data_IF_711551398626
#
_entry.id   IF_711551398626
#
_cell.length_a   1.000
_cell.length_b   1.000
_cell.length_c   1.000
_cell.angle_alpha   90.00
_cell.angle_beta   90.00
_cell.angle_gamma   90.00
#
_symmetry.space_group_name_H-M   'P 1'
#
loop_
_entity.id
_entity.type
_entity.pdbx_description
1 polymer ?
#
# COMPACT_ATOMS: atom_id res chain seq x y z
N UNK A 1 5.10 -12.95 -7.88
CA UNK A 1 5.06 -12.25 -9.05
C UNK A 1 3.72 -12.91 -10.11
N UNK A 2 2.80 -12.39 -10.23
CA UNK A 2 2.44 -13.44 -11.73
C UNK A 2 2.91 -12.96 -12.89
N UNK A 3 2.91 -13.36 -13.89
CA UNK A 3 3.74 -13.24 -15.02
C UNK A 3 2.88 -13.60 -16.42
N UNK A 4 2.33 -12.30 -17.08
CA UNK A 4 1.55 -12.77 -18.29
C UNK A 4 1.93 -11.79 -18.86
N UNK A 5 2.55 -12.46 -20.55
CA UNK A 5 2.88 -11.46 -21.53
C UNK A 5 1.44 -11.11 -22.27
N UNK A 6 2.02 -9.40 -22.72
CA UNK A 6 0.85 -8.88 -24.08
C UNK A 6 1.38 -8.56 -25.12
N UNK A 7 1.33 -8.42 -26.46
CA UNK A 7 2.12 -8.59 -27.27
C UNK A 7 1.50 -7.23 -27.72
N UNK A 8 1.87 -5.87 -28.09
CA UNK A 8 1.68 -4.67 -27.94
C UNK A 8 2.57 -4.07 -29.60
N UNK A 9 1.28 -3.79 -30.61
CA UNK A 9 1.66 -3.14 -31.80
C UNK A 9 1.26 -1.75 -31.87
N UNK A 10 2.58 -0.90 -32.12
CA UNK A 10 2.35 0.30 -32.18
C UNK A 10 2.83 1.45 -33.79
N UNK A 11 2.18 1.86 -34.44
CA UNK A 11 2.43 2.50 -35.36
C UNK A 11 1.52 4.64 -34.96
N UNK A 12 3.06 5.16 -35.02
CA UNK A 12 3.16 6.74 -34.70
C UNK A 12 1.99 7.47 -33.52
N UNK A 13 3.13 7.90 -32.37
CA UNK A 13 2.59 8.97 -31.36
C UNK A 13 1.48 8.72 -31.12
N UNK A 14 1.05 7.57 -31.09
CA UNK A 14 -0.50 7.42 -30.31
C UNK A 14 -0.17 6.66 -28.57
N UNK A 15 -0.84 7.36 -27.89
CA UNK A 15 -1.25 7.15 -26.29
C UNK A 15 -1.75 5.37 -26.25
N UNK A 16 -0.16 5.29 -25.97
CA UNK A 16 -0.96 3.88 -25.31
C UNK A 16 -1.52 3.33 -24.44
N UNK A 17 -2.66 2.52 -24.59
CA UNK A 17 -3.46 2.16 -23.21
C UNK A 17 -3.75 0.63 -23.68
N UNK A 18 -3.95 0.14 -22.10
CA UNK A 18 -3.70 -1.32 -22.22
C UNK A 18 -4.98 -1.75 -21.10
N UNK A 19 -5.84 -2.78 -20.99
CA UNK A 19 -6.71 -2.76 -20.24
C UNK A 19 -5.81 -4.17 -19.63
N UNK A 20 -6.46 -4.13 -18.13
CA UNK A 20 -6.04 -5.33 -17.74
C UNK A 20 -7.35 -5.55 -16.59
N UNK A 21 -7.29 -7.07 -16.62
CA UNK A 21 -8.56 -7.55 -15.58
C UNK A 21 -8.40 -7.34 -14.42
N UNK A 22 -9.20 -7.04 -13.70
CA UNK A 22 -9.33 -6.48 -12.27
C UNK A 22 -8.42 -7.81 -10.90
N UNK A 23 -9.27 -9.24 -11.34
CA UNK A 23 -8.27 -10.28 -11.04
C UNK A 23 -6.86 -10.19 -10.82
N UNK A 24 -6.27 -9.21 -12.00
CA UNK A 24 -5.04 -9.99 -11.94
C UNK A 24 -4.39 -8.92 -10.65
N UNK A 25 -4.74 -8.07 -10.83
CA UNK A 25 -4.24 -7.06 -8.85
C UNK A 25 -4.08 -7.68 -8.08
N UNK A 26 -3.38 -7.41 -7.01
CA UNK A 26 -4.19 -7.71 -5.80
C UNK A 26 -5.19 -6.85 -4.86
N UNK A 27 -5.94 -7.81 -3.92
CA UNK A 27 -7.26 -7.21 -2.70
C UNK A 27 -7.34 -5.60 -3.12
N UNK A 28 -8.36 -5.30 -3.45
CA UNK A 28 -8.93 -3.60 -2.99
C UNK A 28 -7.96 -2.70 -2.16
N UNK A 29 -7.43 -1.82 -2.23
CA UNK A 29 -6.58 -0.68 -1.08
C UNK A 29 -5.27 -1.79 -0.96
N UNK A 30 -4.49 -2.96 -1.66
CA UNK A 30 -3.27 -2.83 -1.59
C UNK A 30 -3.23 -2.37 -2.46
N UNK A 31 -1.60 -1.94 -2.15
CA UNK A 31 -0.16 -1.61 -2.61
C UNK A 31 0.44 -2.87 -3.86
N UNK A 32 0.85 -2.03 -4.92
CA UNK A 32 1.73 -2.79 -5.90
C UNK A 32 2.41 -2.21 -6.76
N UNK A 33 3.81 -3.14 -7.54
CA UNK A 33 4.22 -2.11 -8.68
C UNK A 33 3.51 -3.08 -10.07
N UNK A 34 3.58 -2.32 -11.35
CA UNK A 34 3.25 -2.91 -12.46
C UNK A 34 4.93 -2.47 -13.09
N UNK A 35 5.60 -3.15 -14.00
CA UNK A 35 6.57 -3.77 -14.79
C UNK A 35 6.10 -3.87 -15.97
N UNK A 36 6.91 -2.81 -17.07
CA UNK A 36 6.44 -2.55 -18.47
C UNK A 36 7.75 -2.45 -18.88
N UNK A 37 7.92 -4.07 -20.05
CA UNK A 37 9.19 -4.32 -20.98
C UNK A 37 8.79 -4.20 -22.28
N UNK A 38 9.70 -3.49 -22.99
CA UNK A 38 9.20 -3.03 -24.23
C UNK A 38 9.81 -4.02 -25.11
N UNK A 39 9.14 -4.61 -26.27
CA UNK A 39 9.33 -5.31 -26.97
C UNK A 39 9.80 -4.91 -28.22
N UNK A 40 11.09 -4.52 -29.14
CA UNK A 40 11.68 -4.12 -30.23
C UNK A 40 11.29 -4.83 -31.05
N UNK A 41 10.38 -4.59 -32.32
CA UNK A 41 10.52 -6.12 -33.12
C UNK A 41 11.66 -6.10 -34.34
N UNK A 42 12.94 -5.29 -33.77
CA UNK A 42 13.87 -5.94 -34.51
C UNK A 42 14.95 -5.97 -33.80
N UNK A 43 14.77 -7.17 -33.14
CA UNK A 43 16.15 -8.00 -32.45
C UNK A 43 16.50 -9.02 -33.43
N UNK A 44 17.28 -8.69 -34.26
CA UNK A 44 18.27 -10.09 -34.73
C UNK A 44 17.67 -11.78 -34.09
N UNK A 45 17.07 -12.45 -35.20
CA UNK A 45 16.46 -14.04 -34.58
C UNK A 45 18.16 -14.60 -33.85
N UNK A 46 19.09 -13.92 -33.80
CA UNK A 46 20.47 -14.25 -33.52
C UNK A 46 20.89 -14.26 -32.36
N UNK A 47 19.49 -12.79 -31.59
CA UNK A 47 19.93 -12.63 -30.09
C UNK A 47 18.58 -13.19 -29.31
N UNK A 48 18.70 -14.20 -28.59
CA UNK A 48 17.75 -14.79 -27.66
C UNK A 48 16.88 -13.18 -27.40
N UNK A 49 15.51 -13.66 -27.60
CA UNK A 49 14.23 -12.66 -27.02
C UNK A 49 14.72 -12.65 -25.63
N UNK A 50 15.27 -11.56 -25.00
CA UNK A 50 15.56 -11.15 -23.41
C UNK A 50 14.58 -11.32 -22.95
N UNK A 51 14.12 -12.24 -22.32
CA UNK A 51 13.02 -13.33 -21.62
C UNK A 51 13.17 -11.98 -20.30
N UNK A 52 11.86 -11.54 -20.18
CA UNK A 52 11.29 -10.32 -19.54
C UNK A 52 11.86 -10.26 -18.01
N UNK A 53 12.09 -11.80 -17.96
CA UNK A 53 12.43 -12.71 -16.42
C UNK A 53 14.20 -11.58 -15.78
N UNK A 54 15.07 -12.23 -17.38
CA UNK A 54 16.04 -11.72 -17.34
C UNK A 54 16.46 -10.41 -17.24
N UNK A 55 15.50 -9.04 -17.83
CA UNK A 55 15.70 -8.09 -18.03
C UNK A 55 15.52 -7.68 -16.64
N UNK A 56 14.12 -8.04 -15.80
CA UNK A 56 13.92 -7.85 -14.49
C UNK A 56 15.00 -8.19 -13.42
N UNK A 57 15.47 -9.42 -13.72
CA UNK A 57 16.51 -9.68 -12.67
C UNK A 57 18.12 -9.53 -13.42
N UNK A 58 17.87 -8.32 -13.59
CA UNK A 58 19.37 -7.90 -14.06
C UNK A 58 19.97 -7.06 -12.60
N UNK A 59 20.37 -7.04 -12.18
CA UNK A 59 21.11 -6.58 -10.49
C UNK A 59 22.37 -6.03 -11.14
N UNK A 60 22.29 -5.60 -12.26
CA UNK A 60 23.94 -5.09 -12.79
C UNK A 60 23.72 -3.40 -12.18
N UNK A 61 24.74 -2.79 -11.93
CA UNK A 61 24.64 -1.30 -11.35
C UNK A 61 24.46 -0.36 -12.93
N UNK A 62 23.30 0.01 -13.07
CA UNK A 62 23.55 0.77 -14.48
C UNK A 62 22.20 2.12 -13.71
N UNK A 63 22.16 3.06 -15.36
CA UNK A 63 21.47 4.33 -14.89
C UNK A 63 19.72 4.20 -14.95
N UNK A 64 19.23 5.31 -14.01
CA UNK A 64 17.99 4.50 -13.69
C UNK A 64 17.40 6.12 -13.56
N UNK A 65 16.26 6.86 -14.23
CA UNK A 65 15.20 8.03 -14.14
C UNK A 65 14.04 7.79 -13.45
N UNK A 66 14.08 8.11 -11.78
CA UNK A 66 12.86 8.32 -11.39
C UNK A 66 12.41 10.01 -11.53
N UNK A 67 10.81 9.36 -12.00
CA UNK A 67 9.80 10.55 -11.69
C UNK A 67 8.45 10.63 -11.09
N UNK A 68 8.30 11.79 -10.20
CA UNK A 68 7.48 11.39 -9.14
C UNK A 68 6.21 12.75 -9.62
N UNK A 69 4.89 12.87 -9.77
CA UNK A 69 4.06 13.54 -9.42
C UNK A 69 3.66 13.75 -8.07
N UNK A 70 3.07 15.67 -7.78
CA UNK A 70 2.41 15.89 -6.52
C UNK A 70 0.79 15.73 -6.88
N UNK A 71 0.05 15.88 -5.88
CA UNK A 71 -1.32 16.18 -5.70
C UNK A 71 -2.05 16.71 -4.68
N UNK A 72 -2.98 17.69 -4.87
CA UNK A 72 -3.36 18.06 -4.10
C UNK A 72 -4.80 17.38 -3.17
N UNK A 73 -5.15 16.17 -4.55
CA UNK A 73 -5.83 15.35 -3.70
C UNK A 73 -5.65 13.79 -3.32
N UNK A 74 -6.02 13.92 -2.08
CA UNK A 74 -5.75 12.09 -1.59
C UNK A 74 -6.55 11.01 -1.78
N UNK A 75 -7.35 11.20 -2.37
CA UNK A 75 -8.50 9.63 -3.22
C UNK A 75 -7.97 8.68 -3.60
N UNK A 76 -8.77 7.73 -3.51
CA UNK A 76 -8.37 6.64 -4.03
C UNK A 76 -8.82 6.81 -5.69
N UNK A 77 -7.91 6.71 -6.68
CA UNK A 77 -8.07 6.53 -7.82
C UNK A 77 -9.22 5.23 -8.68
N UNK A 78 -9.88 5.52 -9.39
CA UNK A 78 -10.39 4.42 -10.26
C UNK A 78 -9.92 3.71 -11.38
N UNK A 79 -8.91 4.34 -11.43
CA UNK A 79 -7.94 4.09 -12.74
C UNK A 79 -6.96 3.79 -12.73
N UNK A 80 -5.61 3.07 -12.64
CA UNK A 80 -4.42 2.93 -12.61
C UNK A 80 -4.38 3.55 -13.82
N UNK A 81 -3.22 4.66 -13.92
CA UNK A 81 -2.30 4.98 -14.97
C UNK A 81 -0.91 5.25 -14.71
N UNK A 82 0.39 4.97 -15.79
CA UNK A 82 1.47 5.37 -16.10
C UNK A 82 1.44 6.65 -16.28
N UNK A 83 0.65 7.75 -16.46
CA UNK A 83 1.19 8.72 -17.09
C UNK A 83 2.20 9.54 -15.56
N UNK A 84 2.59 9.81 -15.73
CA UNK A 84 3.28 10.71 -15.32
C UNK A 84 3.63 12.35 -15.87
N UNK A 85 2.34 13.25 -16.31
CA UNK A 85 2.56 14.32 -16.90
C UNK A 85 2.69 15.19 -15.99
N UNK A 86 4.15 16.04 -15.44
CA UNK A 86 4.26 17.93 -14.84
C UNK A 86 2.72 18.70 -14.84
N UNK A 87 2.42 18.74 -16.09
CA UNK A 87 1.10 19.33 -16.33
C UNK A 87 -0.42 19.13 -15.91
N UNK A 88 -0.76 17.86 -15.26
CA UNK A 88 -1.32 17.20 -14.49
C UNK A 88 -1.37 17.18 -13.22
N UNK A 89 -0.03 17.28 -12.85
CA UNK A 89 0.38 17.35 -11.43
C UNK A 89 0.15 18.79 -10.67
N UNK A 90 -0.45 18.89 -9.73
CA UNK A 90 -0.81 19.56 -8.56
C UNK A 90 0.05 19.23 -7.54
N UNK A 91 0.58 21.13 -6.41
CA UNK A 91 0.39 21.34 -5.19
C UNK A 91 -0.30 22.47 -4.41
N UNK A 92 0.12 22.37 -3.49
CA UNK A 92 -0.03 23.77 -2.31
C UNK A 92 0.83 24.43 -2.79
N UNK A 93 2.19 24.24 -2.81
CA UNK A 93 3.52 24.98 -2.91
C UNK A 93 3.91 25.64 -4.48
N UNK A 94 3.57 26.98 -4.46
CA UNK A 94 3.86 27.65 -5.67
C UNK A 94 5.50 28.12 -5.73
N UNK A 95 5.97 27.88 -6.68
CA UNK A 95 7.05 28.58 -7.20
C UNK A 95 7.61 30.34 -7.07
N UNK A 96 8.50 30.72 -6.37
CA UNK A 96 8.73 31.92 -6.63
C UNK A 96 8.24 32.74 -7.79
N UNK A 97 8.02 33.58 -8.21
CA UNK A 97 7.51 34.69 -9.48
C UNK A 97 8.88 34.52 -10.09
N UNK A 98 8.91 34.56 -11.45
CA UNK A 98 10.38 34.61 -12.06
C UNK A 98 11.23 33.47 -11.95
N UNK A 99 11.25 32.22 -11.14
CA UNK A 99 11.85 31.03 -11.25
C UNK A 99 11.69 30.05 -12.59
N UNK A 100 12.48 29.85 -12.92
CA UNK A 100 12.53 29.10 -14.20
C UNK A 100 12.29 27.73 -13.98
N UNK A 101 13.39 27.44 -12.84
CA UNK A 101 13.72 25.73 -12.59
C UNK A 101 14.30 26.54 -10.54
N UNK A 102 13.89 24.85 -9.96
CA UNK A 102 13.75 24.60 -8.60
C UNK A 102 14.64 23.18 -8.31
N UNK A 103 16.05 23.10 -8.19
CA UNK A 103 16.94 22.21 -7.77
C UNK A 103 17.15 22.06 -6.51
N UNK A 104 17.40 21.48 -5.79
CA UNK A 104 18.35 21.27 -4.74
C UNK A 104 19.53 19.46 -4.30
N UNK A 105 20.53 19.99 -4.01
CA UNK A 105 21.16 19.19 -3.96
C UNK A 105 20.81 18.31 -2.67
N UNK A 106 21.08 16.83 -2.55
CA UNK A 106 20.64 15.92 -1.25
C UNK A 106 22.48 15.10 -1.47
N UNK A 107 22.28 14.64 -0.33
CA UNK A 107 23.76 13.33 -0.53
C UNK A 107 23.31 12.35 -1.36
N UNK A 108 21.91 11.95 -1.72
CA UNK A 108 21.37 11.21 -3.20
C UNK A 108 21.88 11.57 -4.44
N UNK A 109 21.66 13.09 -4.38
CA UNK A 109 22.31 13.39 -5.53
C UNK A 109 21.16 14.86 -6.09
N UNK A 110 20.96 15.31 -6.94
CA UNK A 110 20.57 16.40 -7.79
C UNK A 110 18.94 16.35 -7.95
N UNK A 111 18.50 16.85 -7.34
CA UNK A 111 16.70 16.93 -7.99
C UNK A 111 15.96 17.96 -7.95
N UNK A 112 15.52 17.44 -9.31
CA UNK A 112 14.90 19.05 -10.28
C UNK A 112 13.32 19.14 -9.92
N UNK A 113 12.45 20.24 -9.66
CA UNK A 113 11.09 19.98 -9.25
C UNK A 113 10.58 20.88 -10.28
N UNK A 114 9.47 20.21 -10.99
CA UNK A 114 8.77 20.64 -12.13
C UNK A 114 7.61 21.23 -11.69
N UNK A 115 7.07 22.24 -12.60
CA UNK A 115 5.95 23.60 -12.29
C UNK A 115 4.78 23.05 -13.58
N UNK A 116 4.08 23.42 -12.74
CA UNK A 116 2.46 23.58 -14.00
C UNK A 116 2.37 24.85 -14.15
N UNK A 117 1.63 24.60 -15.24
CA UNK A 117 1.02 26.26 -16.01
C UNK A 117 0.40 27.04 -15.11
N UNK A 118 -0.44 26.65 -13.81
CA UNK A 118 -0.38 27.67 -12.36
C UNK A 118 0.83 27.96 -11.90
N UNK A 119 2.13 27.95 -11.98
CA UNK A 119 2.87 27.57 -11.61
C UNK A 119 3.36 27.40 -9.90
N UNK A 120 2.61 26.22 -9.79
CA UNK A 120 2.30 25.30 -8.96
C UNK A 120 3.66 24.27 -8.58
N UNK A 121 4.76 23.46 -7.97
CA UNK A 121 5.06 22.51 -8.25
C UNK A 121 4.50 21.50 -8.30
N UNK A 122 4.75 20.94 -9.15
CA UNK A 122 3.59 19.39 -9.66
C UNK A 122 4.76 18.00 -10.08
N UNK A 123 5.66 18.04 -9.27
CA UNK A 123 6.58 16.59 -9.75
C UNK A 123 8.27 17.27 -9.68
N UNK A 124 8.77 15.95 -9.47
CA UNK A 124 9.96 16.08 -9.25
C UNK A 124 10.73 14.79 -9.92
N UNK A 125 11.98 15.23 -10.57
CA UNK A 125 13.05 14.44 -11.27
C UNK A 125 14.04 13.85 -10.51
N UNK A 126 14.49 12.82 -10.95
CA UNK A 126 15.75 12.74 -10.57
C UNK A 126 16.63 11.22 -11.07
N UNK A 127 17.55 11.29 -11.14
CA UNK A 127 19.15 10.36 -12.13
C UNK A 127 19.79 9.51 -11.40
N UNK A 128 20.15 8.59 -10.95
CA UNK A 128 20.84 7.46 -10.34
C UNK A 128 21.76 6.30 -11.19
N UNK A 129 22.34 5.90 -10.42
CA UNK A 129 22.45 4.60 -10.89
C UNK A 129 22.20 3.76 -9.50
N UNK A 130 21.08 2.47 -10.29
CA UNK A 130 21.41 1.43 -9.04
C UNK A 130 21.07 -0.41 -9.58
N UNK A 131 20.88 -0.74 -8.86
CA UNK A 131 20.83 -2.49 -8.88
C UNK A 131 19.28 -3.04 -9.75
N UNK A 132 18.28 -2.15 -9.47
CA UNK A 132 16.37 -2.13 -9.52
C UNK A 132 15.98 -1.50 -9.75
N UNK A 133 14.83 -1.59 -9.85
CA UNK A 133 13.86 -0.41 -9.87
C UNK A 133 13.66 -0.02 -8.76
N UNK A 134 13.27 -0.99 -7.91
CA UNK A 134 13.08 -0.50 -6.48
C UNK A 134 14.23 0.02 -5.61
N UNK A 135 15.61 -0.48 -6.12
CA UNK A 135 16.24 0.66 -5.53
C UNK A 135 16.44 1.69 -5.37
N UNK A 136 16.24 2.04 -7.34
CA UNK A 136 15.89 3.12 -7.51
C UNK A 136 15.27 4.16 -7.14
N UNK A 137 13.56 3.69 -7.01
CA UNK A 137 12.73 4.31 -5.84
C UNK A 137 13.09 4.71 -4.85
N UNK A 138 13.80 3.56 -4.06
CA UNK A 138 14.05 3.67 -2.65
C UNK A 138 15.01 4.95 -2.35
N UNK A 139 16.24 4.95 -3.32
CA UNK A 139 17.13 5.57 -3.41
C UNK A 139 16.51 7.51 -3.91
N UNK A 140 15.66 7.27 -4.60
CA UNK A 140 14.56 8.39 -4.74
C UNK A 140 13.97 9.23 -3.26
N UNK A 141 13.05 8.32 -2.86
CA UNK A 141 12.42 8.87 -2.07
C UNK A 141 13.14 9.02 -0.96
N UNK A 142 14.24 8.62 -0.14
CA UNK A 142 15.42 8.78 0.59
C UNK A 142 15.93 10.21 0.47
N UNK A 143 16.03 11.10 -1.13
CA UNK A 143 16.68 11.61 -1.49
C UNK A 143 15.80 13.13 -1.05
N UNK A 144 14.88 12.81 -2.06
CA UNK A 144 13.30 13.53 -1.91
C UNK A 144 12.17 13.96 -0.60
N UNK A 145 12.01 12.79 0.55
CA UNK A 145 11.00 13.48 1.08
C UNK A 145 11.12 13.61 2.21
N UNK A 146 12.97 14.00 2.67
CA UNK A 146 13.44 14.54 3.62
C UNK A 146 12.90 16.06 3.83
N UNK A 147 13.39 16.62 2.20
CA UNK A 147 13.11 18.03 1.70
C UNK A 147 11.58 18.30 2.01
N UNK A 148 10.83 17.46 1.43
CA UNK A 148 9.40 17.76 1.63
C UNK A 148 8.88 18.16 2.76
N UNK A 149 9.29 16.97 3.80
CA UNK A 149 9.31 16.59 5.38
C UNK A 149 9.43 18.42 5.54
N UNK A 150 10.65 19.05 5.61
CA UNK A 150 10.95 20.42 6.17
C UNK A 150 10.17 21.44 4.98
N UNK A 151 9.58 21.13 4.12
CA UNK A 151 8.96 22.18 3.33
C UNK A 151 7.48 22.34 4.06
N UNK A 152 6.99 20.76 4.29
CA UNK A 152 5.50 20.73 4.87
C UNK A 152 5.54 21.65 6.17
N UNK A 153 6.34 21.34 6.92
CA UNK A 153 6.76 21.80 8.60
C UNK A 153 6.75 23.66 8.50
N UNK A 154 7.43 24.00 7.52
CA UNK A 154 8.01 25.32 7.63
C UNK A 154 6.44 25.97 6.89
N UNK A 155 5.88 25.30 5.46
CA UNK A 155 4.58 25.79 5.66
C UNK A 155 3.10 25.75 5.93
N UNK A 156 3.63 24.61 6.75
CA UNK A 156 1.97 24.02 7.73
C UNK A 156 1.49 23.23 6.63
N UNK A 157 1.69 22.53 5.64
CA UNK A 157 0.92 22.63 4.56
C UNK A 157 1.12 21.33 3.48
N UNK A 158 0.56 20.20 3.69
CA UNK A 158 0.84 19.08 3.19
C UNK A 158 1.56 18.69 2.05
N UNK A 159 2.28 17.89 1.43
CA UNK A 159 2.96 17.69 0.36
C UNK A 159 2.34 16.15 -0.03
N UNK A 160 1.87 15.67 -0.84
CA UNK A 160 1.64 14.80 -1.20
C UNK A 160 2.36 14.14 -2.54
N UNK A 161 3.28 12.87 -2.72
CA UNK A 161 3.70 12.08 -3.49
C UNK A 161 2.36 11.09 -4.43
N UNK A 162 1.99 11.45 -5.32
CA UNK A 162 0.82 10.84 -5.77
C UNK A 162 0.95 9.58 -6.74
N UNK A 163 2.24 9.53 -7.46
CA UNK A 163 2.79 8.62 -8.32
C UNK A 163 4.29 8.95 -8.26
N UNK A 164 5.00 7.36 -8.77
CA UNK A 164 6.30 7.75 -8.81
C UNK A 164 6.66 6.68 -10.21
N UNK A 165 7.13 7.35 -11.30
CA UNK A 165 7.18 6.39 -12.30
C UNK A 165 9.43 6.10 -12.30
N UNK A 166 9.49 4.82 -12.25
CA UNK A 166 11.04 4.21 -12.46
C UNK A 166 11.30 4.21 -13.60
N UNK A 167 12.09 4.44 -14.53
CA UNK A 167 12.48 4.01 -16.11
C UNK A 167 14.16 3.62 -16.36
N UNK A 168 14.29 2.25 -16.35
CA UNK A 168 15.52 1.98 -16.70
C UNK A 168 15.79 2.28 -17.81
N UNK A 169 17.18 2.90 -17.99
CA UNK A 169 17.76 3.47 -19.31
C UNK A 169 18.15 2.58 -19.71
N UNK A 170 19.00 1.39 -19.26
CA UNK A 170 19.70 0.22 -20.40
C UNK A 170 18.66 -0.66 -20.82
N UNK A 171 17.71 -0.85 -20.14
CA UNK A 171 16.72 -1.78 -20.77
C UNK A 171 15.54 -1.06 -21.30
N UNK A 172 14.80 0.23 -21.11
CA UNK A 172 14.28 0.99 -21.20
C UNK A 172 12.91 0.34 -20.89
N UNK A 173 12.72 -0.33 -19.72
CA UNK A 173 11.60 -1.04 -18.75
C UNK A 173 11.79 0.52 -18.14
N UNK A 174 10.37 0.18 -18.03
CA UNK A 174 9.91 1.19 -16.65
C UNK A 174 8.92 0.18 -15.82
N UNK A 175 8.50 1.12 -14.41
CA UNK A 175 7.76 0.54 -13.24
C UNK A 175 7.45 1.89 -12.53
N UNK A 176 6.07 1.69 -12.17
CA UNK A 176 5.61 2.58 -11.39
C UNK A 176 4.20 1.79 -10.23
N UNK A 177 3.83 2.50 -9.04
CA UNK A 177 3.69 2.10 -7.98
C UNK A 177 2.15 2.12 -8.27
N UNK A 178 1.07 1.60 -7.56
CA UNK A 178 -0.48 1.86 -7.56
C UNK A 178 -0.80 0.98 -6.70
N UNK A 179 -2.01 1.50 -6.04
CA UNK A 179 -2.90 0.96 -4.71
C UNK A 179 -4.26 0.27 -5.72
N UNK A 180 -4.45 -0.92 -5.56
CA UNK A 180 -5.47 -1.20 -6.39
C UNK A 180 -7.14 -0.72 -6.12
N UNK A 181 -7.63 -0.39 -7.07
CA UNK A 181 -9.23 0.93 -6.89
C UNK A 181 -10.19 -0.04 -6.50
N UNK A 182 -10.80 0.68 -5.36
CA UNK A 182 -12.36 -0.59 -5.26
C UNK A 182 -13.14 -0.15 -6.23
N UNK A 183 -13.89 -1.43 -5.92
CA UNK A 183 -14.71 -1.59 -7.22
C UNK A 183 -16.22 -1.50 -6.87
N UNK A 184 -17.17 -0.85 -7.50
CA UNK A 184 -18.81 -0.96 -6.91
C UNK A 184 -19.03 -2.43 -6.48
N UNK A 185 -19.63 -2.59 -5.64
CA UNK A 185 -20.53 -4.18 -4.91
C UNK A 185 -21.45 -3.50 -4.28
N UNK A 186 -22.45 -4.63 -4.91
CA UNK A 186 -23.63 -4.74 -4.22
C UNK A 186 -23.90 -5.50 -2.83
N UNK A 187 -24.34 -4.45 -2.20
CA UNK A 187 -25.14 -4.85 -1.31
C UNK A 187 -26.38 -5.47 -0.58
N UNK A 188 -26.32 -6.92 0.14
CA UNK A 188 -27.45 -6.92 0.21
C UNK A 188 -27.39 -7.02 1.58
N UNK A 189 -28.37 -5.92 2.51
CA UNK A 189 -28.48 -5.74 3.86
C UNK A 189 -29.32 -6.24 4.76
N UNK A 190 -30.34 -7.47 3.58
CA UNK A 190 -31.53 -7.77 4.22
C UNK A 190 -31.51 -9.29 5.10
N UNK A 191 -30.36 -9.30 5.12
CA UNK A 191 -30.16 -10.87 6.28
C UNK A 191 -29.29 -10.35 7.56
N UNK A 192 -28.79 -9.01 7.36
CA UNK A 192 -27.69 -8.49 8.87
C UNK A 192 -28.05 -8.41 10.06
N UNK A 193 -27.77 -9.43 11.09
CA UNK A 193 -27.87 -9.05 12.33
C UNK A 193 -26.65 -8.02 12.85
N UNK A 194 -27.08 -6.60 12.94
CA UNK A 194 -25.95 -5.77 13.70
C UNK A 194 -26.16 -5.85 15.40
N UNK A 195 -25.43 -6.35 16.14
CA UNK A 195 -25.40 -6.02 17.75
C UNK A 195 -24.43 -4.94 18.03
N UNK A 196 -25.15 -4.37 19.15
CA UNK A 196 -24.90 -3.09 19.52
C UNK A 196 -23.58 -3.00 19.73
N UNK A 197 -23.27 -4.38 21.04
CA UNK A 197 -21.26 -4.10 20.93
C UNK A 197 -20.62 -4.46 20.15
N UNK A 198 -20.77 -4.44 18.96
CA UNK A 198 -20.10 -4.75 17.48
C UNK A 198 -20.12 -2.80 16.53
N UNK A 199 -20.79 -2.31 17.04
CA UNK A 199 -20.44 -1.28 16.44
C UNK A 199 -19.46 -0.23 16.54
N UNK A 200 -18.95 -0.12 17.44
CA UNK A 200 -17.51 0.47 17.70
C UNK A 200 -16.11 -0.49 16.65
N UNK A 201 -16.45 -1.53 16.62
CA UNK A 201 -15.80 -2.20 15.91
C UNK A 201 -15.52 -2.23 14.27
N UNK A 202 -16.90 -1.97 13.68
CA UNK A 202 -17.19 -1.70 12.55
C UNK A 202 -16.74 -0.42 12.23
N UNK A 203 -17.15 0.91 12.97
CA UNK A 203 -16.59 2.12 12.88
C UNK A 203 -14.96 2.12 12.86
N UNK A 204 -14.08 0.99 13.14
CA UNK A 204 -12.72 1.22 13.63
C UNK A 204 -12.58 0.81 12.04
N UNK A 205 -12.90 -0.82 11.77
CA UNK A 205 -12.93 -1.30 10.25
C UNK A 205 -12.76 -0.43 9.34
N UNK A 206 -14.06 0.56 9.46
CA UNK A 206 -14.40 1.39 7.96
C UNK A 206 -13.71 2.22 7.95
N UNK A 207 -12.91 3.23 9.20
CA UNK A 207 -11.36 3.60 9.27
C UNK A 207 -10.50 3.20 8.56
N UNK A 208 -10.08 2.05 9.16
CA UNK A 208 -8.89 1.42 8.21
C UNK A 208 -9.15 1.21 6.70
N UNK A 209 -10.50 0.87 6.63
CA UNK A 209 -10.66 1.03 4.79
C UNK A 209 -10.27 2.78 4.31
N UNK A 210 -11.31 3.35 5.25
CA UNK A 210 -11.25 5.17 4.41
C UNK A 210 -9.49 5.89 4.89
N UNK A 211 -8.73 5.07 5.43
CA UNK A 211 -7.05 5.38 5.59
C UNK A 211 -6.25 5.62 4.54
N UNK A 212 -5.36 6.53 4.79
CA UNK A 212 -4.41 6.70 3.55
C UNK A 212 -3.55 6.62 4.17
N UNK A 213 -3.05 6.27 5.20
CA UNK A 213 -1.61 6.10 5.95
C UNK A 213 -1.89 4.63 6.26
N UNK A 214 -0.53 3.93 5.71
CA UNK A 214 -0.48 2.68 6.08
C UNK A 214 -0.42 2.28 7.73
N UNK A 215 0.15 3.06 8.44
CA UNK A 215 0.50 3.52 10.16
C UNK A 215 -1.03 3.24 10.49
N UNK A 216 -1.71 4.60 9.77
CA UNK A 216 -3.03 4.59 10.67
C UNK A 216 -4.22 3.32 10.36
N UNK A 217 -4.26 2.91 9.07
CA UNK A 217 -4.83 1.69 8.97
C UNK A 217 -3.95 0.52 9.33
N UNK A 218 -3.24 0.34 9.93
CA UNK A 218 -2.53 -1.24 10.81
C UNK A 218 -3.14 -0.40 11.91
N UNK A 219 -3.45 0.67 13.02
CA UNK A 219 -3.50 0.84 14.44
C UNK A 219 -5.26 0.75 14.04
N UNK A 220 -5.77 0.69 13.16
CA UNK A 220 -7.78 0.60 13.42
C UNK A 220 -7.80 -0.64 13.42
N UNK A 221 -7.04 -1.40 12.83
CA UNK A 221 -6.80 -3.22 12.45
C UNK A 221 -6.63 -3.58 13.69
N UNK A 222 -5.49 -3.46 14.06
CA UNK A 222 -5.04 -3.49 15.57
C UNK A 222 -5.61 -3.48 16.89
N UNK A 223 -7.04 -2.41 16.49
CA UNK A 223 -7.50 -1.83 17.83
C UNK A 223 -8.95 -2.33 17.28
N UNK A 224 -9.25 -3.08 16.29
CA UNK A 224 -10.13 -4.10 16.13
C UNK A 224 -9.56 -5.33 16.97
N UNK A 225 -8.50 -5.85 16.62
CA UNK A 225 -8.07 -7.02 17.23
C UNK A 225 -8.20 -6.68 19.30
N UNK A 226 -7.63 -6.05 19.53
CA UNK A 226 -7.27 -6.08 20.75
C UNK A 226 -8.71 -5.50 21.65
N UNK A 227 -9.93 -4.80 20.83
CA UNK A 227 -11.05 -4.59 21.18
C UNK A 227 -12.29 -5.84 21.48
N UNK A 228 -11.76 -6.58 20.65
CA UNK A 228 -12.47 -8.13 21.02
C UNK A 228 -12.10 -8.82 21.52
N UNK A 229 -10.44 -9.52 21.83
CA UNK A 229 -9.74 -10.07 22.50
C UNK A 229 -9.51 -9.75 23.84
N UNK A 230 -9.44 -7.99 24.04
CA UNK A 230 -9.51 -7.09 25.47
C UNK A 230 -10.85 -7.44 25.94
N UNK A 231 -11.90 -6.96 25.22
CA UNK A 231 -13.08 -6.79 26.29
C UNK A 231 -14.05 -7.30 25.56
N UNK A 232 -14.70 -7.35 24.35
CA UNK A 232 -15.52 -8.44 23.91
C UNK A 232 -16.18 -9.30 24.31
N UNK A 233 -15.00 -10.03 23.68
CA UNK A 233 -14.92 -11.53 23.47
C UNK A 233 -15.12 -12.24 25.35
N UNK A 234 -14.34 -11.44 26.97
CA UNK A 234 -14.35 -12.24 27.59
C UNK A 234 -15.97 -11.74 27.92
N UNK A 235 -16.50 -10.47 27.88
CA UNK A 235 -17.93 -9.87 28.04
C UNK A 235 -18.92 -11.26 27.28
N UNK A 236 -18.94 -11.34 26.28
CA UNK A 236 -20.13 -12.15 25.92
C UNK A 236 -19.88 -13.47 26.24
N UNK A 237 -18.77 -14.27 26.69
CA UNK A 237 -18.72 -15.86 27.13
C UNK A 237 -19.39 -15.95 29.02
N UNK A 238 -18.97 -14.18 29.66
CA UNK A 238 -19.65 -13.95 30.78
C UNK A 238 -20.83 -13.77 30.84
N UNK A 239 -21.54 -13.06 29.80
CA UNK A 239 -22.92 -12.96 29.84
C UNK A 239 -23.34 -14.14 29.33
N UNK A 240 -22.89 -14.96 28.35
CA UNK A 240 -23.54 -16.90 28.15
C UNK A 240 -23.69 -17.71 29.91
N UNK A 241 -22.89 -17.07 30.39
CA UNK A 241 -22.39 -17.92 31.48
C UNK A 241 -23.44 -17.78 32.37
N UNK A 242 -24.28 -16.24 32.54
CA UNK A 242 -24.46 -15.80 33.49
C UNK A 242 -25.98 -16.16 32.87
N UNK A 243 -26.29 -16.62 31.99
CA UNK A 243 -27.72 -17.58 30.90
C UNK A 243 -27.73 -18.43 31.19
N UNK A 244 -26.86 -19.48 31.72
CA UNK A 244 -26.51 -20.80 31.67
C UNK A 244 -26.29 -21.60 30.01
N UNK A 245 -25.68 -20.46 29.30
CA UNK A 245 -25.33 -20.92 28.18
C UNK A 245 -23.90 -21.60 27.69
N UNK A 246 -23.83 -22.56 27.17
CA UNK A 246 -22.39 -22.52 26.96
C UNK A 246 -22.01 -22.30 25.08
N UNK A 247 -21.24 -21.17 24.84
CA UNK A 247 -20.88 -21.15 23.64
C UNK A 247 -19.70 -22.30 23.10
N UNK A 248 -20.57 -22.14 21.32
CA UNK A 248 -19.63 -22.90 20.51
C UNK A 248 -17.91 -22.42 20.41
N UNK A 249 -16.79 -22.96 20.75
CA UNK A 249 -15.76 -22.19 20.10
C UNK A 249 -14.90 -22.68 19.20
N UNK A 250 -14.77 -21.58 18.12
CA UNK A 250 -13.72 -22.63 17.11
C UNK A 250 -12.17 -21.57 17.50
N UNK A 251 -10.98 -22.38 16.45
CA UNK A 251 -9.61 -21.97 17.02
C UNK A 251 -9.79 -21.13 15.25
N UNK A 252 -9.86 -19.66 15.46
CA UNK A 252 -8.95 -18.83 14.62
C UNK A 252 -8.02 -18.94 14.36
N UNK A 253 -8.16 -18.98 13.05
CA UNK A 253 -6.44 -18.92 12.04
C UNK A 253 -6.59 -17.99 11.31
N UNK A 254 -5.29 -17.76 10.84
CA UNK A 254 -4.95 -16.83 9.25
C UNK A 254 -5.79 -17.76 8.30
N UNK A 255 -6.38 -17.38 7.75
CA UNK A 255 -7.25 -18.15 6.27
C UNK A 255 -6.28 -17.98 5.41
N UNK A 256 -6.26 -19.21 4.31
CA UNK A 256 -5.77 -19.19 3.18
C UNK A 256 -6.06 -18.29 2.24
N UNK A 257 -4.96 -17.39 1.44
CA UNK A 257 -5.40 -16.32 0.82
C UNK A 257 -4.43 -16.01 -0.12
N UNK A 258 -4.73 -16.35 -1.57
CA UNK A 258 -3.70 -16.22 -2.69
C UNK A 258 -3.05 -14.79 -2.63
N UNK A 259 -3.31 -13.80 -2.09
CA UNK A 259 -2.17 -12.90 -1.86
C UNK A 259 -1.42 -13.09 -0.96
N UNK A 260 -1.28 -13.93 0.22
CA UNK A 260 -0.85 -14.32 0.75
C UNK A 260 0.27 -15.46 1.09
N UNK A 261 0.03 -16.32 -0.14
CA UNK A 261 0.63 -17.51 -0.57
C UNK A 261 1.39 -17.02 -1.70
N UNK A 262 1.74 -15.63 -2.04
CA UNK A 262 2.77 -15.16 -2.92
C UNK A 262 3.70 -14.95 -2.10
N UNK A 263 3.29 -13.68 -0.85
CA UNK A 263 3.75 -12.84 -0.28
C UNK A 263 4.42 -13.52 1.59
N UNK A 264 3.62 -14.13 2.20
CA UNK A 264 3.07 -14.34 3.62
C UNK A 264 2.82 -16.19 3.79
N UNK A 265 3.27 -17.24 3.02
CA UNK A 265 2.93 -18.00 3.07
C UNK A 265 3.46 -18.77 4.13
N UNK A 266 4.17 -18.23 4.86
CA UNK A 266 4.90 -18.79 6.53
C UNK A 266 3.20 -18.09 7.26
N UNK A 267 2.40 -17.25 6.74
CA UNK A 267 1.34 -16.84 7.89
C UNK A 267 0.22 -18.06 8.12
N UNK A 268 -0.09 -18.34 6.98
CA UNK A 268 -1.56 -19.61 6.43
C UNK A 268 -1.36 -20.50 7.94
N UNK A 269 -2.61 -20.56 8.18
CA UNK A 269 -2.89 -21.63 9.38
C UNK A 269 -2.42 -21.17 10.63
N UNK A 270 -1.40 -20.30 11.13
CA UNK A 270 -1.39 -19.61 12.19
C UNK A 270 -2.36 -19.64 13.12
N UNK A 271 -2.60 -19.31 14.40
CA UNK A 271 -3.50 -18.87 15.58
C UNK A 271 -3.18 -17.36 15.18
N UNK A 272 -4.33 -16.83 15.65
CA UNK A 272 -4.51 -15.49 14.63
C UNK A 272 -4.11 -14.90 16.34
N UNK A 273 -4.39 -14.81 17.49
CA UNK A 273 -3.37 -14.55 18.48
C UNK A 273 -2.97 -14.44 19.06
N UNK A 274 -1.85 -16.14 18.01
CA UNK A 274 -0.27 -15.94 18.43
C UNK A 274 0.20 -14.59 17.47
N UNK A 275 -0.02 -14.80 16.39
CA UNK A 275 0.53 -13.65 15.40
C UNK A 275 0.20 -12.20 16.03
N UNK A 276 -1.31 -11.89 16.43
CA UNK A 276 -1.22 -10.93 17.22
C UNK A 276 -0.63 -10.31 18.26
N UNK A 277 0.00 -11.19 19.25
CA UNK A 277 0.39 -11.14 20.27
C UNK A 277 2.11 -10.99 20.16
N UNK A 278 2.33 -11.81 19.20
CA UNK A 278 4.06 -11.77 19.50
C UNK A 278 4.46 -10.88 17.92
N UNK A 279 3.78 -10.79 16.74
CA UNK A 279 4.41 -10.33 15.74
C UNK A 279 4.13 -8.53 15.97
N UNK A 280 2.49 -8.69 15.87
CA UNK A 280 1.71 -7.34 15.50
C UNK A 280 1.83 -6.31 16.59
N UNK A 281 1.89 -6.94 18.08
CA UNK A 281 1.98 -6.16 19.02
C UNK A 281 3.18 -5.93 19.12
N UNK A 282 4.61 -6.73 19.55
CA UNK A 282 5.97 -6.16 19.47
C UNK A 282 6.35 -5.61 18.06
N UNK A 283 6.18 -5.91 17.00
CA UNK A 283 7.10 -5.68 16.18
C UNK A 283 6.47 -4.23 14.87
N UNK A 284 5.24 -4.05 15.34
CA UNK A 284 4.53 -3.24 14.84
C UNK A 284 3.47 -2.02 15.85
N UNK A 285 2.89 -2.59 16.61
CA UNK A 285 2.32 -1.67 17.76
C UNK A 285 3.01 -1.12 18.50
N UNK A 286 4.33 -1.66 19.09
CA UNK A 286 4.81 -0.34 19.84
C UNK A 286 5.93 0.39 19.00
N UNK A 287 6.31 0.22 17.93
CA UNK A 287 7.21 1.10 16.70
C UNK A 287 6.11 2.42 16.60
N UNK A 288 4.72 2.10 16.09
CA UNK A 288 3.96 3.09 15.51
C UNK A 288 3.18 4.01 16.96
N UNK A 289 3.25 3.49 18.09
CA UNK A 289 2.65 3.79 19.54
C UNK A 289 3.73 4.59 20.43
N UNK A 290 5.23 4.17 20.26
CA UNK A 290 6.10 5.19 20.42
C UNK A 290 7.26 5.45 20.06
N UNK A 291 6.95 5.64 18.54
CA UNK A 291 8.10 6.11 18.09
C UNK A 291 9.70 5.89 17.88
N UNK A 292 9.34 4.68 18.04
CA UNK A 292 10.85 3.83 18.73
C UNK A 292 10.79 2.20 18.02
N UNK A 293 11.73 2.11 17.46
CA UNK A 293 12.11 0.77 16.59
C UNK A 293 12.73 -0.32 17.68
N UNK A 294 12.54 -1.25 17.99
CA UNK A 294 13.10 -2.37 18.66
C UNK A 294 14.48 -2.30 19.02
N UNK A 295 15.37 -1.38 18.14
CA UNK A 295 16.40 -0.88 18.68
C UNK A 295 16.97 0.06 19.35
N UNK A 296 16.11 0.53 19.87
CA UNK A 296 15.71 2.15 20.28
C UNK A 296 16.30 3.27 19.25
N UNK A 297 15.76 3.03 18.01
CA UNK A 297 16.01 4.07 17.19
C UNK A 297 14.62 4.86 16.43
N UNK A 298 14.68 5.70 16.49
CA UNK A 298 13.69 6.24 16.07
C UNK A 298 12.61 6.41 14.77
N UNK A 299 11.76 5.67 15.00
CA UNK A 299 10.95 5.74 13.78
C UNK A 299 10.49 7.20 12.50
N UNK A 300 11.16 6.80 11.30
CA UNK A 300 11.29 8.00 10.28
C UNK A 300 9.96 7.20 9.59
N UNK A 301 8.66 7.83 9.92
CA UNK A 301 7.64 7.24 9.25
C UNK A 301 7.15 8.11 8.04
N UNK A 302 8.78 8.66 7.47
CA UNK A 302 8.81 9.01 5.98
C UNK A 302 9.92 8.36 5.24
N UNK A 303 10.51 7.37 6.00
CA UNK A 303 11.24 6.52 5.48
C UNK A 303 10.84 5.17 4.78
N UNK A 304 11.39 4.98 3.67
CA UNK A 304 10.55 3.76 2.12
C UNK A 304 10.40 2.78 2.87
N UNK A 305 11.61 1.96 4.04
CA UNK A 305 11.45 0.64 4.53
C UNK A 305 10.43 0.34 5.37
N UNK A 306 10.61 1.45 6.23
CA UNK A 306 9.59 1.34 7.36
C UNK A 306 8.34 1.65 6.85
N UNK A 307 7.86 2.51 5.62
CA UNK A 307 6.86 2.22 5.37
C UNK A 307 5.90 1.45 4.37
N UNK A 308 7.24 0.57 3.98
CA UNK A 308 7.22 -1.17 2.96
C UNK A 308 6.65 -1.92 4.08
N UNK A 309 7.30 -1.96 5.31
CA UNK A 309 7.32 -2.96 6.14
C UNK A 309 5.50 -2.96 6.63
N UNK A 310 5.37 -1.94 6.76
CA UNK A 310 3.61 -1.43 7.43
C UNK A 310 2.79 -1.98 5.96
N UNK A 311 2.84 -1.54 4.88
CA UNK A 311 2.21 -1.98 3.28
C UNK A 311 1.89 -3.33 3.92
N UNK A 312 3.20 -4.14 3.51
CA UNK A 312 3.16 -5.48 4.05
C UNK A 312 2.61 -6.11 4.70
N UNK A 313 2.57 -5.66 5.86
CA UNK A 313 1.49 -6.68 6.58
C UNK A 313 0.14 -5.97 7.48
N UNK A 314 -0.86 -5.10 6.10
CA UNK A 314 -2.14 -4.61 5.90
C UNK A 314 -2.81 -5.65 5.62
N UNK A 315 -2.71 -6.37 4.46
CA UNK A 315 -3.40 -7.55 4.13
C UNK A 315 -3.36 -8.82 5.08
N UNK A 316 -2.11 -9.04 5.49
CA UNK A 316 -2.48 -10.24 7.02
C UNK A 316 -3.18 -9.94 7.70
N UNK A 317 -3.01 -8.27 8.29
CA UNK A 317 -4.14 -8.29 9.71
C UNK A 317 -5.27 -8.05 9.18
N UNK A 318 -5.89 -6.98 8.13
CA UNK A 318 -7.18 -7.04 7.75
C UNK A 318 -7.91 -8.30 7.85
N UNK A 319 -7.04 -9.55 7.37
CA UNK A 319 -7.82 -10.77 6.97
C UNK A 319 -8.02 -11.49 8.64
N UNK A 320 -6.89 -10.96 9.52
CA UNK A 320 -7.21 -11.57 10.47
C UNK A 320 -8.21 -10.97 11.39
N UNK A 321 -8.41 -9.39 11.17
CA UNK A 321 -9.71 -8.80 11.50
C UNK A 321 -10.84 -8.96 10.91
N UNK A 322 -11.47 -9.40 9.80
CA UNK A 322 -12.21 -10.55 9.00
C UNK A 322 -12.71 -11.63 9.51
N UNK A 323 -11.57 -11.90 10.13
CA UNK A 323 -11.79 -13.62 10.97
C UNK A 323 -12.28 -13.67 12.06
N UNK A 324 -11.65 -12.62 12.96
CA UNK A 324 -12.02 -12.63 14.62
C UNK A 324 -13.37 -11.66 14.53
N UNK A 325 -13.69 -10.90 13.91
CA UNK A 325 -15.08 -9.88 13.46
C UNK A 325 -15.81 -11.12 13.12
N UNK A 326 -16.39 -11.85 12.13
CA UNK A 326 -17.03 -12.94 12.22
C UNK A 326 -17.52 -13.92 13.32
N UNK A 327 -15.97 -14.51 13.50
CA UNK A 327 -16.41 -15.17 14.68
C UNK A 327 -17.22 -14.44 15.72
N UNK A 328 -16.86 -13.48 16.56
CA UNK A 328 -17.62 -12.50 17.38
C UNK A 328 -18.83 -12.29 17.12
N UNK A 329 -19.45 -11.74 15.74
CA UNK A 329 -21.05 -11.94 15.42
C UNK A 329 -21.82 -13.06 15.59
N UNK A 330 -20.91 -14.82 15.33
CA UNK A 330 -21.41 -15.84 15.58
C UNK A 330 -21.79 -16.00 17.10
N UNK A 331 -20.96 -14.92 17.90
CA UNK A 331 -20.87 -15.54 19.44
C UNK A 331 -21.95 -15.06 20.18
N UNK A 332 -22.17 -13.79 19.73
CA UNK A 332 -23.09 -13.31 20.05
C UNK A 332 -24.89 -13.41 19.25
N UNK A 333 -24.54 -14.30 18.22
CA UNK A 333 -25.62 -14.93 17.09
C UNK A 333 -26.39 -16.10 18.32
N UNK A 334 -25.10 -16.66 19.16
CA UNK A 334 -25.27 -18.25 19.59
C UNK A 334 -26.06 -17.66 21.34
N UNK A 335 -25.47 -16.14 21.77
CA UNK A 335 -25.73 -15.33 22.76
C UNK A 335 -27.60 -15.44 23.00
N UNK A 336 -27.72 -14.60 21.32
CA UNK A 336 -28.91 -14.48 21.58
C UNK A 336 -29.84 -14.96 20.83
N UNK A 337 -29.63 -16.43 20.41
CA UNK A 337 -30.71 -17.46 20.08
C UNK A 337 -31.21 -18.18 21.12
N UNK A 338 -32.47 -18.18 21.31
CA UNK A 338 -33.44 -18.69 22.35
C UNK A 338 -33.29 -20.22 22.51
N UNK A 339 -32.81 -21.22 23.20
CA UNK A 339 -33.17 -22.17 23.26
C UNK A 339 -34.55 -22.71 23.47
N UNK A 340 -35.03 -23.28 22.22
CA UNK A 340 -36.23 -23.90 22.14
C UNK A 340 -36.30 -25.28 22.76
#
# INVERSE_FOLDING_TARGET
MSRKKTTLKTRGGARMTTRLSADKFAPPGISGDLFFVPQFGNIPAAEPVQNDSLILSDNTERGFVVVCTFSTDTGFGREISAVVDPQNGSSFFKAPAGASRFEFHTPKGLFALSMNSGGEFSGAKFSCKARSHQEARRIFLEGLVPTLDHLAYIAKTPFIISKTLVTDEKHKAFSFGYTTPYIAVVVNPGNASIHVEMMPIYALYREAKNALSPFYSFLCYYKVLEGIYGHLRADVFTKAASAGKQLSTMKERIPNDEELNKNHHELIGRPIKDFFDKELTVDFRKAVAHYFLDNDTLMNVSDPTTVEKFLNILWPIELCCRTVIAQQEQYYDQLASTVI
#
